data_IF_655013276305
#
_entry.id   IF_655013276305
#
_cell.length_a   1.000
_cell.length_b   1.000
_cell.length_c   1.000
_cell.angle_alpha   90.00
_cell.angle_beta   90.00
_cell.angle_gamma   90.00
#
_symmetry.space_group_name_H-M   'P 1'
#
loop_
_entity.id
_entity.type
_entity.pdbx_description
1 polymer ?
#
# COMPACT_ATOMS: atom_id res chain seq x y z
N UNK A 1 2.56 -17.77 42.75
CA UNK A 1 3.29 -16.78 41.91
C UNK A 1 4.41 -17.76 40.89
N UNK A 2 4.41 -17.63 39.67
CA UNK A 2 5.06 -18.22 39.25
C UNK A 2 5.57 -17.13 38.05
N UNK A 3 7.11 -17.04 37.93
CA UNK A 3 7.08 -15.84 36.61
C UNK A 3 6.74 -16.45 35.10
N UNK A 4 5.78 -15.30 34.50
CA UNK A 4 5.97 -15.07 33.20
C UNK A 4 7.02 -15.44 32.40
N UNK A 5 7.88 -16.10 31.81
CA UNK A 5 8.98 -16.20 30.99
C UNK A 5 8.70 -16.05 29.78
N UNK A 6 8.47 -14.53 29.37
CA UNK A 6 8.17 -13.93 27.87
C UNK A 6 9.54 -14.76 27.06
N UNK A 7 9.54 -15.26 26.58
CA UNK A 7 10.08 -16.02 25.02
C UNK A 7 9.77 -14.68 23.96
N UNK A 8 11.31 -14.02 24.32
CA UNK A 8 11.22 -13.09 22.86
C UNK A 8 11.67 -13.96 21.42
N UNK A 9 10.37 -14.29 20.51
CA UNK A 9 10.93 -14.99 19.40
C UNK A 9 12.15 -14.10 18.56
N UNK A 10 12.53 -14.97 18.35
CA UNK A 10 14.07 -14.41 17.40
C UNK A 10 12.91 -14.32 16.57
N UNK A 11 13.08 -13.01 15.95
CA UNK A 11 12.80 -12.85 14.13
C UNK A 11 13.81 -13.70 13.09
N UNK A 12 13.87 -14.53 12.30
CA UNK A 12 14.56 -14.46 11.49
C UNK A 12 15.71 -13.98 10.83
N UNK A 13 16.84 -14.25 10.68
CA UNK A 13 17.80 -13.49 10.62
C UNK A 13 17.95 -13.02 9.11
N UNK A 14 17.36 -11.80 8.74
CA UNK A 14 17.27 -11.39 7.51
C UNK A 14 18.54 -11.99 6.65
N UNK A 15 18.21 -13.01 5.75
CA UNK A 15 19.20 -13.26 4.78
C UNK A 15 20.00 -11.94 3.93
N UNK A 16 21.21 -11.54 4.11
CA UNK A 16 22.30 -10.37 3.36
C UNK A 16 21.70 -10.19 2.08
N UNK A 17 21.33 -9.10 1.80
CA UNK A 17 21.07 -8.79 0.36
C UNK A 17 21.68 -9.28 -0.74
N UNK A 18 20.94 -9.72 -1.48
CA UNK A 18 21.61 -10.28 -2.73
C UNK A 18 22.71 -9.41 -2.81
N UNK A 19 23.71 -9.94 -3.73
CA UNK A 19 25.30 -9.51 -4.09
C UNK A 19 24.64 -8.23 -5.38
N UNK A 20 24.89 -7.12 -4.82
CA UNK A 20 24.44 -6.11 -5.52
C UNK A 20 24.84 -5.22 -6.87
N UNK A 21 26.01 -6.55 -7.25
CA UNK A 21 26.93 -6.03 -8.31
C UNK A 21 26.40 -7.43 -9.46
N UNK A 22 25.31 -8.08 -9.45
CA UNK A 22 24.34 -8.97 -10.31
C UNK A 22 23.66 -8.41 -11.29
N UNK A 23 23.45 -8.37 -12.24
CA UNK A 23 22.89 -7.30 -13.38
C UNK A 23 22.05 -8.86 -13.43
N UNK A 24 20.56 -8.25 -13.13
CA UNK A 24 19.48 -9.48 -13.33
C UNK A 24 19.20 -9.18 -14.62
N UNK A 25 18.86 -10.37 -15.22
CA UNK A 25 18.20 -10.62 -16.87
C UNK A 25 17.43 -11.60 -16.95
N UNK A 26 16.27 -11.28 -17.72
CA UNK A 26 14.92 -12.53 -17.44
C UNK A 26 13.59 -11.56 -17.60
N UNK A 27 12.90 -12.40 -17.52
CA UNK A 27 11.08 -11.85 -16.95
C UNK A 27 10.54 -11.65 -15.75
N UNK A 28 10.02 -11.45 -15.56
CA UNK A 28 9.48 -10.97 -14.29
C UNK A 28 7.64 -10.39 -14.33
N UNK A 29 7.06 -11.24 -13.23
CA UNK A 29 5.28 -11.04 -13.47
C UNK A 29 5.41 -10.08 -12.11
N UNK A 30 4.56 -9.13 -11.59
CA UNK A 30 4.76 -8.08 -11.54
C UNK A 30 3.37 -8.37 -10.31
N UNK A 31 3.41 -8.08 -8.96
CA UNK A 31 2.23 -8.88 -8.38
C UNK A 31 1.48 -7.53 -7.78
N UNK A 32 0.15 -8.15 -7.44
CA UNK A 32 -0.48 -7.18 -6.90
C UNK A 32 -1.91 -7.66 -6.75
N UNK A 33 -2.26 -7.65 -5.04
CA UNK A 33 -3.42 -8.44 -4.55
C UNK A 33 -3.91 -9.68 -5.52
N UNK A 34 -3.40 -10.90 -5.83
CA UNK A 34 -3.40 -11.75 -6.27
C UNK A 34 -3.29 -11.81 -8.13
N UNK A 35 -3.50 -10.83 -8.51
CA UNK A 35 -3.01 -10.30 -9.93
C UNK A 35 -1.84 -10.20 -10.33
N UNK A 36 -1.37 -10.24 -11.48
CA UNK A 36 -0.87 -9.65 -12.52
C UNK A 36 -0.15 -8.72 -13.50
N UNK A 37 -0.36 -7.80 -13.29
CA UNK A 37 -1.09 -6.21 -14.02
C UNK A 37 0.23 -6.52 -15.02
N UNK A 38 1.57 -6.60 -14.53
CA UNK A 38 2.51 -6.35 -15.40
C UNK A 38 3.65 -7.35 -15.67
N UNK A 39 4.21 -7.48 -17.38
CA UNK A 39 5.10 -8.28 -17.44
C UNK A 39 6.36 -7.64 -17.88
N UNK A 40 7.16 -8.16 -16.93
CA UNK A 40 9.19 -6.70 -17.09
C UNK A 40 9.95 -7.91 -17.73
N UNK A 41 10.24 -7.26 -18.95
CA UNK A 41 11.19 -7.82 -19.75
C UNK A 41 12.88 -6.98 -19.12
N UNK A 42 13.80 -8.00 -18.69
CA UNK A 42 15.08 -7.57 -18.57
C UNK A 42 16.41 -8.18 -19.31
N UNK A 43 16.81 -6.93 -20.18
CA UNK A 43 17.96 -7.32 -20.91
C UNK A 43 19.17 -6.57 -20.57
N UNK A 44 20.41 -7.12 -20.65
CA UNK A 44 22.29 -6.07 -20.49
C UNK A 44 22.65 -6.26 -21.77
N UNK A 45 22.16 -5.33 -23.00
CA UNK A 45 22.70 -5.21 -24.23
C UNK A 45 24.67 -4.77 -24.21
N UNK A 46 24.54 -3.93 -22.97
CA UNK A 46 25.43 -3.11 -22.89
C UNK A 46 25.42 -2.55 -21.39
N UNK A 47 26.10 -1.21 -21.03
CA UNK A 47 26.39 -1.29 -19.52
C UNK A 47 25.13 -0.56 -18.97
N UNK A 48 23.97 0.03 -20.14
CA UNK A 48 23.00 0.17 -19.24
C UNK A 48 22.04 -1.41 -19.72
N UNK A 49 20.41 -1.47 -18.62
CA UNK A 49 19.30 -2.20 -19.37
C UNK A 49 18.52 -1.77 -20.38
N UNK A 50 18.25 -2.72 -21.13
CA UNK A 50 17.02 -2.52 -21.88
C UNK A 50 15.98 -2.94 -21.28
N UNK A 51 14.70 -2.53 -20.60
CA UNK A 51 13.66 -2.89 -19.46
C UNK A 51 12.14 -2.57 -20.27
N UNK A 52 11.60 -3.47 -20.73
CA UNK A 52 10.11 -3.55 -21.58
C UNK A 52 8.93 -4.16 -20.36
N UNK A 53 7.71 -3.14 -20.47
CA UNK A 53 6.82 -3.55 -19.59
C UNK A 53 5.89 -4.02 -20.93
N UNK A 54 4.98 -4.65 -20.21
CA UNK A 54 4.07 -5.14 -21.02
C UNK A 54 2.79 -5.29 -20.32
N UNK A 55 1.53 -4.72 -20.22
CA UNK A 55 -0.12 -4.85 -19.60
C UNK A 55 -0.28 -6.29 -19.92
N UNK A 56 -0.72 -6.93 -18.50
CA UNK A 56 -1.54 -7.84 -18.80
C UNK A 56 -2.76 -7.21 -19.74
N UNK A 57 -3.18 -8.32 -20.49
CA UNK A 57 -4.73 -8.33 -21.25
C UNK A 57 -5.76 -8.71 -20.56
N UNK A 58 -6.44 -7.96 -19.60
CA UNK A 58 -7.92 -8.17 -18.94
C UNK A 58 -8.47 -9.67 -19.76
N UNK A 59 -8.51 -10.11 -18.97
CA UNK A 59 -9.88 -11.31 -19.05
C UNK A 59 -10.51 -10.07 -19.24
N UNK A 60 -11.53 -9.67 -20.39
CA UNK A 60 -12.58 -9.57 -20.10
C UNK A 60 -13.31 -10.75 -19.51
N UNK A 61 -13.19 -10.56 -18.03
CA UNK A 61 -14.22 -11.54 -17.40
C UNK A 61 -15.79 -10.76 -17.85
N UNK A 62 -16.42 -11.24 -18.78
CA UNK A 62 -17.28 -11.89 -18.99
C UNK A 62 -18.57 -11.82 -17.80
N UNK A 63 -18.48 -10.96 -17.12
CA UNK A 63 -19.77 -10.35 -16.33
C UNK A 63 -20.63 -10.49 -17.75
N UNK A 64 -20.98 -11.46 -18.35
CA UNK A 64 -22.29 -11.91 -18.88
C UNK A 64 -22.94 -11.72 -17.84
N UNK A 65 -23.79 -10.48 -17.12
CA UNK A 65 -25.01 -10.91 -16.19
C UNK A 65 -25.61 -12.01 -17.14
N UNK A 66 -25.27 -12.99 -16.73
CA UNK A 66 -26.86 -13.75 -16.52
C UNK A 66 -27.85 -12.86 -15.65
N UNK A 67 -28.30 -12.43 -16.44
CA UNK A 67 -29.76 -11.46 -16.28
C UNK A 67 -30.83 -12.61 -16.26
N UNK A 68 -30.86 -13.44 -15.30
CA UNK A 68 -31.75 -14.49 -15.16
C UNK A 68 -33.14 -13.71 -15.40
N UNK A 69 -34.12 -13.71 -16.13
CA UNK A 69 -35.10 -13.21 -16.78
C UNK A 69 -36.09 -13.83 -15.52
N UNK A 70 -36.53 -13.41 -14.23
CA UNK A 70 -37.33 -13.39 -13.51
C UNK A 70 -38.40 -12.68 -13.81
N UNK A 71 -38.88 -13.44 -15.09
CA UNK A 71 -40.47 -13.03 -15.07
C UNK A 71 -41.49 -13.63 -13.96
N UNK A 72 -41.76 -12.73 -13.37
CA UNK A 72 -42.95 -12.78 -12.72
C UNK A 72 -43.38 -12.76 -11.42
N UNK A 73 -43.16 -11.63 -10.62
CA UNK A 73 -44.31 -12.01 -9.48
C UNK A 73 -44.84 -10.33 -8.94
N UNK A 74 -45.70 -10.05 -9.96
CA UNK A 74 -46.45 -8.59 -9.24
C UNK A 74 -47.24 -8.99 -7.85
N UNK A 75 -46.76 -8.43 -6.55
CA UNK A 75 -47.00 -8.49 -5.64
C UNK A 75 -46.86 -7.03 -5.16
N UNK A 76 -47.90 -6.18 -5.10
CA UNK A 76 -48.46 -4.76 -4.34
C UNK A 76 -47.89 -4.84 -3.09
N UNK A 77 -46.90 -4.70 -2.40
CA UNK A 77 -46.57 -4.29 -0.95
C UNK A 77 -45.52 -3.00 -1.06
N UNK A 78 -45.89 -2.10 -0.27
CA UNK A 78 -45.76 -0.87 -0.57
C UNK A 78 -44.29 -0.72 0.53
N UNK A 79 -43.92 0.71 0.77
CA UNK A 79 -42.23 0.71 0.87
C UNK A 79 -42.10 0.19 2.43
N UNK A 80 -41.49 -0.93 3.03
CA UNK A 80 -41.07 -1.10 4.50
C UNK A 80 -39.58 -0.44 3.95
N UNK A 81 -39.69 0.88 5.44
CA UNK A 81 -38.02 0.94 5.59
C UNK A 81 -37.91 0.26 6.89
N UNK A 82 -37.12 -0.37 6.02
CA UNK A 82 -36.05 -1.32 7.20
C UNK A 82 -35.28 -0.15 7.76
N UNK A 83 -35.22 0.13 8.93
CA UNK A 83 -34.10 0.94 9.73
C UNK A 83 -32.99 -0.27 10.03
N UNK A 84 -31.87 0.02 8.93
CA UNK A 84 -30.50 -0.60 9.25
C UNK A 84 -30.09 -0.28 10.44
N UNK A 85 -29.21 -1.05 11.19
CA UNK A 85 -29.09 -0.77 12.78
C UNK A 85 -27.34 -0.28 12.17
N UNK A 86 -26.83 0.63 12.95
CA UNK A 86 -25.23 0.71 12.77
C UNK A 86 -24.47 -0.21 12.29
N UNK A 87 -24.73 -1.40 13.07
CA UNK A 87 -23.85 -3.25 12.72
C UNK A 87 -24.19 -3.27 10.95
N UNK A 88 -25.53 -3.05 10.74
CA UNK A 88 -25.39 -3.55 8.99
C UNK A 88 -24.92 -2.86 8.34
N UNK A 89 -24.69 -1.60 8.43
CA UNK A 89 -23.52 -0.75 7.83
C UNK A 89 -22.13 -0.44 7.87
N UNK A 90 -21.82 -1.14 8.93
CA UNK A 90 -20.47 -1.73 8.85
C UNK A 90 -20.24 -3.24 8.19
N UNK A 91 -20.60 -4.03 8.02
CA UNK A 91 -20.64 -5.17 7.66
C UNK A 91 -20.42 -5.18 5.98
N UNK A 92 -21.43 -3.89 5.20
CA UNK A 92 -21.42 -4.14 3.79
C UNK A 92 -20.37 -2.99 3.71
N UNK A 93 -19.56 -2.18 4.06
CA UNK A 93 -18.60 -1.16 3.89
C UNK A 93 -17.01 -1.66 4.36
N UNK A 94 -17.01 -2.30 5.30
CA UNK A 94 -15.90 -2.75 6.11
C UNK A 94 -15.12 -4.21 5.76
N UNK A 95 -15.69 -5.00 4.86
CA UNK A 95 -15.74 -6.62 4.29
C UNK A 95 -14.04 -6.64 3.46
N UNK A 96 -13.97 -5.66 3.34
CA UNK A 96 -12.18 -6.14 3.28
C UNK A 96 -11.11 -5.40 3.94
N UNK A 97 -11.16 -5.43 5.12
CA UNK A 97 -9.72 -5.06 6.20
C UNK A 97 -8.90 -5.21 5.93
N UNK A 98 -7.79 -6.37 4.93
CA UNK A 98 -7.02 -6.98 5.07
C UNK A 98 -5.52 -5.94 5.32
N UNK A 99 -5.71 -5.40 6.44
CA UNK A 99 -4.34 -5.01 6.99
C UNK A 99 -3.38 -5.54 7.20
N UNK A 100 -1.89 -5.64 7.36
CA UNK A 100 -0.72 -6.27 7.97
C UNK A 100 -0.68 -6.34 9.69
N UNK A 101 -0.98 -5.13 9.76
CA UNK A 101 -1.20 -4.55 11.03
C UNK A 101 -1.52 -5.92 12.15
N UNK A 102 -2.36 -7.09 11.16
CA UNK A 102 -3.28 -7.76 12.02
C UNK A 102 -2.71 -8.98 12.00
N UNK A 103 -1.69 -9.70 12.37
CA UNK A 103 -1.24 -11.04 11.55
C UNK A 103 -0.12 -10.78 13.03
N UNK A 104 0.70 -9.84 13.03
CA UNK A 104 1.33 -9.90 14.45
C UNK A 104 1.07 -9.63 15.37
N UNK A 105 -0.22 -9.39 15.91
CA UNK A 105 -0.64 -9.24 17.33
C UNK A 105 -2.13 -10.47 17.96
N UNK A 106 -1.91 -11.28 16.75
CA UNK A 106 -3.39 -12.73 16.97
C UNK A 106 -1.64 -13.33 17.40
N UNK A 107 -1.69 -14.10 18.22
CA UNK A 107 -0.88 -14.64 18.96
C UNK A 107 -1.51 -16.30 18.66
N UNK A 108 -1.77 -16.49 17.53
CA UNK A 108 -2.53 -18.09 17.19
C UNK A 108 -1.39 -18.79 16.91
N UNK A 109 -1.11 -19.88 17.71
CA UNK A 109 -0.44 -21.26 18.13
C UNK A 109 -0.35 -21.19 16.38
N UNK A 110 1.33 -21.43 16.31
CA UNK A 110 1.69 -22.02 14.91
C UNK A 110 1.24 -23.34 14.59
N UNK A 111 0.30 -23.53 13.77
CA UNK A 111 -1.03 -24.11 13.09
C UNK A 111 0.70 -24.72 12.01
N UNK A 112 0.29 -26.21 11.88
CA UNK A 112 1.53 -26.74 11.12
C UNK A 112 1.17 -26.23 9.57
N UNK A 113 2.15 -25.79 9.60
CA UNK A 113 2.56 -24.91 7.93
C UNK A 113 1.98 -26.12 6.69
N UNK A 114 0.66 -26.07 6.67
CA UNK A 114 0.32 -26.41 5.35
C UNK A 114 1.49 -26.48 4.10
N UNK A 115 2.29 -27.17 3.24
CA UNK A 115 3.19 -26.87 2.89
C UNK A 115 2.19 -26.36 1.50
N UNK A 116 2.30 -24.66 0.75
CA UNK A 116 2.13 -23.82 0.12
C UNK A 116 1.30 -25.27 -1.23
N UNK A 117 0.06 -25.55 -1.28
CA UNK A 117 -0.18 -26.02 -2.74
C UNK A 117 0.22 -24.82 -3.97
N UNK A 118 1.19 -25.60 -4.63
CA UNK A 118 1.64 -25.13 -5.74
C UNK A 118 0.26 -24.72 -6.57
N UNK A 119 -0.37 -23.41 -6.97
CA UNK A 119 -1.53 -22.89 -7.36
C UNK A 119 -1.02 -22.88 -8.32
N UNK A 120 -1.39 -23.27 -9.38
CA UNK A 120 -0.15 -23.54 -10.57
C UNK A 120 -1.86 -22.92 -11.43
N UNK A 121 -1.95 -21.48 -10.76
CA UNK A 121 -2.55 -20.42 -11.08
C UNK A 121 -2.02 -19.70 -12.68
N UNK A 122 -2.84 -20.09 -13.66
CA UNK A 122 -2.30 -19.92 -14.92
C UNK A 122 -2.33 -18.47 -15.28
N UNK A 123 -1.13 -18.19 -15.66
CA UNK A 123 -0.25 -16.59 -15.80
C UNK A 123 -1.21 -15.67 -16.40
N UNK A 124 -1.59 -14.72 -16.46
CA UNK A 124 -2.26 -13.84 -17.58
C UNK A 124 -1.84 -13.73 -18.42
N UNK A 125 -2.42 -13.86 -19.54
CA UNK A 125 -1.96 -13.07 -21.01
C UNK A 125 -1.27 -11.62 -21.28
N UNK A 126 -0.42 -11.45 -21.46
CA UNK A 126 0.15 -10.25 -21.65
C UNK A 126 0.36 -9.76 -23.14
N UNK A 127 0.04 -8.34 -23.80
CA UNK A 127 -0.02 -7.39 -24.24
C UNK A 127 1.68 -7.86 -25.23
N UNK A 128 1.56 -8.14 -26.74
CA UNK A 128 2.62 -8.51 -27.87
C UNK A 128 3.71 -7.66 -27.84
N UNK A 129 3.37 -6.16 -27.49
CA UNK A 129 3.88 -5.22 -27.84
C UNK A 129 4.28 -4.53 -26.33
N UNK A 130 4.87 -3.85 -26.11
CA UNK A 130 5.81 -3.37 -25.09
C UNK A 130 4.86 -2.08 -24.58
N UNK A 131 4.17 -1.54 -23.65
CA UNK A 131 3.70 -0.37 -23.52
C UNK A 131 4.57 0.89 -23.31
N UNK A 132 5.69 0.23 -22.45
CA UNK A 132 7.00 0.68 -22.24
C UNK A 132 8.07 0.74 -22.44
N UNK A 133 9.48 1.26 -22.76
CA UNK A 133 10.29 0.65 -22.83
C UNK A 133 11.19 2.13 -22.46
N UNK A 134 11.90 1.53 -21.49
CA UNK A 134 13.55 2.77 -20.90
C UNK A 134 14.65 1.67 -20.49
N UNK A 135 15.24 2.49 -20.50
CA UNK A 135 16.68 2.58 -20.45
C UNK A 135 17.56 2.81 -18.75
N UNK A 136 18.01 1.36 -18.40
CA UNK A 136 18.30 1.65 -16.69
C UNK A 136 19.86 1.19 -16.34
N UNK A 137 20.72 2.32 -15.49
CA UNK A 137 21.89 1.79 -15.30
C UNK A 137 21.66 0.83 -14.14
N UNK A 138 20.68 0.75 -13.51
CA UNK A 138 20.72 -0.10 -12.21
C UNK A 138 19.41 -0.69 -12.26
N UNK A 139 19.25 -1.90 -12.48
CA UNK A 139 17.64 -2.84 -11.98
C UNK A 139 17.88 -3.08 -10.35
N UNK A 140 16.53 -2.91 -9.46
CA UNK A 140 16.52 -3.40 -8.24
C UNK A 140 15.15 -4.59 -8.81
N UNK A 141 15.32 -5.78 -8.38
CA UNK A 141 14.37 -6.78 -8.49
C UNK A 141 13.79 -7.05 -7.16
N UNK A 142 12.43 -6.71 -6.66
CA UNK A 142 11.88 -6.87 -5.24
C UNK A 142 11.86 -8.55 -5.13
N UNK A 143 12.30 -9.02 -3.86
CA UNK A 143 11.99 -10.06 -3.24
C UNK A 143 11.18 -10.49 -2.30
N UNK A 144 10.62 -11.98 -2.14
CA UNK A 144 10.13 -11.86 -0.37
C UNK A 144 10.74 -13.32 -0.07
N UNK A 145 11.43 -13.25 0.61
CA UNK A 145 12.38 -14.64 0.87
C UNK A 145 11.10 -15.61 1.76
N UNK A 146 10.73 -15.21 2.43
CA UNK A 146 8.95 -15.53 3.35
C UNK A 146 8.25 -16.33 1.71
N UNK A 147 8.01 -16.19 0.95
CA UNK A 147 7.30 -16.75 0.14
C UNK A 147 8.05 -17.54 -1.11
N UNK A 148 9.18 -17.13 -1.12
CA UNK A 148 10.13 -17.57 -2.46
C UNK A 148 10.40 -17.01 -3.48
N UNK A 149 10.68 -17.82 -4.54
CA UNK A 149 10.98 -17.37 -5.55
C UNK A 149 9.87 -17.34 -6.88
N UNK A 150 9.08 -17.39 -6.30
CA UNK A 150 7.44 -17.57 -7.07
C UNK A 150 7.16 -15.87 -7.03
N UNK A 151 7.51 -15.21 -5.80
CA UNK A 151 7.42 -13.86 -5.75
C UNK A 151 8.86 -12.95 -6.26
N UNK A 152 9.85 -13.49 -6.86
CA UNK A 152 10.98 -12.87 -7.04
C UNK A 152 10.52 -11.88 -8.01
N UNK A 153 10.67 -10.79 -8.81
CA UNK A 153 10.21 -9.56 -9.54
C UNK A 153 8.57 -8.93 -8.87
N UNK A 154 8.22 -9.27 -7.94
CA UNK A 154 6.99 -8.66 -7.40
C UNK A 154 6.37 -7.25 -7.46
N UNK A 155 7.51 -6.69 -7.70
CA UNK A 155 8.11 -4.98 -8.03
C UNK A 155 9.13 -5.09 -8.32
N UNK A 156 9.47 -4.11 -9.58
CA UNK A 156 11.05 -3.61 -9.86
C UNK A 156 10.81 -1.86 -9.92
N UNK A 157 12.33 -1.89 -9.47
CA UNK A 157 12.50 -0.16 -9.00
C UNK A 157 13.93 -0.44 -10.27
N UNK A 158 13.67 0.73 -11.20
CA UNK A 158 14.65 1.02 -12.24
C UNK A 158 15.54 2.67 -11.49
N UNK A 159 16.46 3.23 -11.41
CA UNK A 159 17.55 3.79 -11.73
C UNK A 159 18.23 4.20 -13.22
N UNK A 160 17.06 5.18 -13.65
CA UNK A 160 17.46 5.69 -14.70
C UNK A 160 18.43 6.34 -15.08
N UNK A 161 19.08 7.35 -14.55
CA UNK A 161 19.98 8.44 -14.45
C UNK A 161 20.39 8.98 -13.51
N UNK A 162 21.61 9.89 -12.56
CA UNK A 162 21.57 10.45 -11.70
C UNK A 162 20.61 10.26 -10.68
N UNK A 163 19.79 11.26 -10.46
CA UNK A 163 18.68 10.92 -9.18
C UNK A 163 17.78 10.69 -9.61
N UNK A 164 17.30 10.34 -11.38
CA UNK A 164 15.70 9.63 -11.57
C UNK A 164 15.44 8.08 -11.36
N UNK A 165 14.37 8.18 -10.87
CA UNK A 165 14.47 6.28 -10.71
C UNK A 165 12.39 6.00 -11.68
N UNK A 166 12.10 4.99 -11.65
CA UNK A 166 11.14 4.67 -11.84
C UNK A 166 10.58 3.34 -11.24
N UNK A 167 9.14 3.41 -10.67
CA UNK A 167 9.21 1.90 -10.33
C UNK A 167 8.04 1.39 -11.14
N UNK A 168 8.13 -0.20 -11.13
CA UNK A 168 7.08 -0.57 -12.16
C UNK A 168 6.52 -1.89 -10.37
N UNK A 169 5.07 -1.38 -10.10
CA UNK A 169 4.42 -2.08 -9.30
C UNK A 169 2.94 -2.32 -9.55
N UNK A 170 2.20 -2.03 -8.21
CA UNK A 170 0.65 -1.95 -9.10
C UNK A 170 0.16 -0.97 -9.56
N UNK A 171 1.43 0.05 -10.04
CA UNK A 171 1.19 1.18 -10.59
C UNK A 171 2.89 1.57 -11.38
N UNK A 172 2.96 2.24 -12.57
CA UNK A 172 4.56 2.35 -12.85
C UNK A 172 4.62 3.93 -12.86
N UNK A 173 5.56 4.53 -12.57
CA UNK A 173 6.04 5.99 -12.40
C UNK A 173 7.29 6.23 -12.13
N UNK A 174 7.13 7.25 -12.60
CA UNK A 174 8.96 7.94 -12.02
C UNK A 174 8.82 8.65 -11.51
N UNK A 175 10.32 8.92 -10.45
CA UNK A 175 10.26 10.00 -9.13
C UNK A 175 11.38 10.35 -9.27
N UNK A 176 11.85 11.37 -8.74
CA UNK A 176 13.69 11.77 -8.35
C UNK A 176 13.78 11.64 -6.42
N UNK A 177 14.34 11.14 -6.40
CA UNK A 177 15.04 10.57 -4.75
C UNK A 177 16.05 11.96 -4.64
N UNK A 178 16.05 11.71 -3.21
CA UNK A 178 17.07 13.23 -2.14
C UNK A 178 18.30 12.71 -2.28
N UNK A 179 18.77 11.46 -2.44
CA UNK A 179 20.25 10.87 -2.46
C UNK A 179 20.23 9.37 -3.44
N UNK A 180 21.20 9.31 -4.15
CA UNK A 180 21.11 7.85 -4.79
C UNK A 180 20.88 6.47 -3.76
N UNK A 181 19.78 5.62 -4.39
CA UNK A 181 18.83 4.65 -3.76
C UNK A 181 20.56 3.23 -3.51
N UNK A 182 20.40 3.09 -2.56
CA UNK A 182 21.78 1.80 -1.77
C UNK A 182 20.71 0.41 -1.79
N UNK A 183 19.22 0.77 -1.17
CA UNK A 183 18.37 -1.09 -1.03
C UNK A 183 17.09 -0.22 -1.60
N UNK A 184 17.05 -1.98 -2.10
CA UNK A 184 15.35 -2.02 -2.12
C UNK A 184 15.05 -3.13 -2.03
N UNK A 185 13.94 -2.94 -1.18
CA UNK A 185 13.07 -4.24 -0.68
C UNK A 185 11.85 -4.25 -0.68
N UNK A 186 11.04 -5.74 -1.39
CA UNK A 186 9.84 -5.44 -1.17
C UNK A 186 8.75 -6.95 -1.02
N UNK A 187 8.79 -6.64 0.19
CA UNK A 187 8.13 -8.01 1.04
C UNK A 187 6.71 -8.04 0.46
N UNK A 188 6.31 -9.49 0.90
CA UNK A 188 5.11 -9.73 0.40
C UNK A 188 4.21 -9.88 1.66
N UNK A 189 2.92 -9.27 1.58
CA UNK A 189 1.81 -9.24 2.92
C UNK A 189 1.38 -10.75 2.63
N UNK A 190 -0.08 -11.21 3.45
CA UNK A 190 -0.46 -12.80 3.35
C UNK A 190 -1.82 -12.64 2.57
N UNK A 191 -1.93 -11.13 1.50
CA UNK A 191 -2.92 -11.03 0.38
C UNK A 191 -2.18 -10.91 -0.84
N UNK A 192 -1.15 -11.46 -0.78
CA UNK A 192 -0.11 -11.35 -2.09
C UNK A 192 0.50 -9.91 -2.70
N UNK A 193 0.12 -8.90 -1.56
CA UNK A 193 0.12 -7.50 -1.85
C UNK A 193 1.57 -6.93 -1.47
N UNK A 194 2.79 -6.91 -2.68
CA UNK A 194 3.90 -6.38 -2.29
C UNK A 194 4.14 -5.24 -1.74
N UNK A 195 4.85 -4.85 -0.44
CA UNK A 195 5.38 -3.46 0.23
C UNK A 195 6.49 -2.88 0.06
N UNK A 196 6.97 -2.27 -1.34
CA UNK A 196 7.76 -2.10 -2.06
C UNK A 196 8.23 -0.95 -1.63
N UNK A 197 9.68 -0.81 -1.00
CA UNK A 197 10.49 0.25 0.03
C UNK A 197 11.99 0.35 -0.39
N UNK A 198 12.36 1.40 -0.71
CA UNK A 198 13.95 1.83 -0.96
C UNK A 198 14.55 2.71 -0.05
N UNK A 199 15.76 2.40 0.45
CA UNK A 199 16.40 3.48 1.19
C UNK A 199 17.91 4.35 0.44
N UNK A 200 17.63 5.51 0.39
CA UNK A 200 18.78 6.12 -0.11
C UNK A 200 19.84 6.31 0.94
N UNK A 201 21.41 6.92 0.33
CA UNK A 201 22.48 7.20 1.14
C UNK A 201 22.56 7.87 1.74
N UNK A 202 21.28 8.99 2.40
CA UNK A 202 21.05 9.79 3.46
C UNK A 202 19.93 9.10 4.77
N UNK A 203 19.67 7.54 3.98
CA UNK A 203 18.49 6.56 5.40
C UNK A 203 17.21 7.13 5.10
N UNK A 204 16.85 8.16 3.76
CA UNK A 204 15.29 8.19 3.45
C UNK A 204 14.90 6.92 3.23
N UNK A 205 13.34 6.89 3.30
CA UNK A 205 12.70 5.65 3.11
C UNK A 205 11.72 6.30 1.68
N UNK A 206 11.98 5.28 1.09
CA UNK A 206 10.59 5.25 -0.30
C UNK A 206 9.33 4.70 -0.24
N UNK A 207 8.15 5.09 -0.07
CA UNK A 207 7.18 4.23 0.26
C UNK A 207 6.28 3.92 -0.99
N UNK A 208 6.37 3.42 -2.28
CA UNK A 208 6.09 3.65 -3.29
C UNK A 208 4.37 3.34 -2.92
N UNK A 209 4.14 2.44 -2.72
CA UNK A 209 2.23 2.32 -2.71
C UNK A 209 1.79 2.96 -1.81
N UNK A 210 2.49 4.20 -1.22
CA UNK A 210 1.74 5.11 -0.34
C UNK A 210 2.51 6.30 -0.81
N UNK A 211 2.82 6.48 -1.70
CA UNK A 211 3.41 7.94 -1.97
C UNK A 211 4.29 8.52 -0.87
N UNK A 212 4.96 7.75 -0.01
CA UNK A 212 5.51 8.94 0.78
C UNK A 212 7.07 8.43 0.93
N UNK A 213 7.48 9.86 1.06
CA UNK A 213 9.08 9.95 1.75
C UNK A 213 8.91 10.29 3.37
N UNK A 214 10.05 9.03 4.12
CA UNK A 214 10.39 9.13 5.52
C UNK A 214 11.39 9.71 6.28
N UNK A 215 11.21 10.56 6.66
CA UNK A 215 12.82 11.18 7.25
C UNK A 215 13.86 10.21 7.78
N UNK A 216 14.74 9.90 7.59
CA UNK A 216 15.99 9.29 8.38
C UNK A 216 16.31 8.98 9.87
N UNK A 217 15.74 10.24 10.53
CA UNK A 217 15.68 10.33 11.47
C UNK A 217 14.70 9.83 12.67
N UNK A 218 13.74 9.23 11.95
CA UNK A 218 12.77 8.26 12.18
C UNK A 218 13.16 6.84 12.65
N UNK A 219 14.41 6.28 12.20
CA UNK A 219 14.90 4.90 12.09
C UNK A 219 16.36 5.04 13.21
N UNK A 220 16.71 6.31 14.03
CA UNK A 220 17.82 6.22 14.59
C UNK A 220 17.62 5.52 15.79
N UNK A 221 17.00 4.98 16.23
CA UNK A 221 16.51 4.11 17.35
C UNK A 221 15.71 3.11 17.21
N UNK A 222 15.18 2.88 15.68
CA UNK A 222 14.52 1.48 15.46
C UNK A 222 14.52 1.22 14.33
N UNK A 223 14.51 -0.12 14.02
CA UNK A 223 14.77 -0.79 12.66
C UNK A 223 13.47 -1.62 12.82
N UNK A 224 12.38 -1.01 12.61
CA UNK A 224 11.20 -1.33 12.07
C UNK A 224 10.77 -1.17 10.85
N UNK A 225 9.93 -2.37 10.31
CA UNK A 225 9.37 -1.94 9.07
C UNK A 225 8.84 -0.76 8.89
N UNK A 226 9.40 -0.01 7.16
CA UNK A 226 9.12 1.35 7.25
C UNK A 226 7.39 1.25 7.00
N UNK A 227 6.49 0.78 6.37
CA UNK A 227 5.28 0.41 6.42
C UNK A 227 4.19 0.77 7.47
N UNK A 228 5.32 -0.25 8.84
CA UNK A 228 4.39 -0.60 9.93
C UNK A 228 4.74 0.74 10.56
N UNK A 229 5.64 1.57 10.54
CA UNK A 229 6.27 2.73 11.32
C UNK A 229 5.50 3.44 10.36
N UNK A 230 4.97 3.94 9.35
CA UNK A 230 4.33 4.36 8.91
C UNK A 230 2.73 4.50 9.22
N UNK A 231 2.07 3.52 9.25
CA UNK A 231 0.76 3.53 9.32
C UNK A 231 0.40 3.59 10.90
N UNK A 232 0.92 3.03 11.92
CA UNK A 232 1.03 3.92 12.99
C UNK A 232 0.73 5.04 13.54
N UNK A 233 2.06 5.43 13.20
CA UNK A 233 2.05 6.99 12.89
C UNK A 233 1.40 8.25 12.06
N UNK A 234 0.71 7.75 11.30
CA UNK A 234 0.14 8.11 10.18
C UNK A 234 -1.34 8.88 10.98
N UNK A 235 -1.35 7.87 11.76
CA UNK A 235 -2.92 8.22 12.83
C UNK A 235 -3.17 9.70 13.53
N UNK A 236 -3.87 10.23 13.15
CA UNK A 236 -4.05 11.92 13.66
C UNK A 236 -5.20 11.88 14.84
N UNK A 237 -6.62 10.61 14.46
CA UNK A 237 -7.86 10.49 15.50
C UNK A 237 -7.54 8.94 15.60
N UNK A 238 -8.25 8.26 16.59
CA UNK A 238 -8.26 7.13 17.11
C UNK A 238 -8.52 6.24 15.65
N UNK A 239 -7.68 4.96 15.28
CA UNK A 239 -8.60 3.96 14.38
C UNK A 239 -10.13 3.51 14.90
N UNK A 240 -11.14 3.45 14.64
CA UNK A 240 -12.14 3.52 15.23
C UNK A 240 -12.36 2.39 13.74
N UNK A 241 -11.93 1.69 12.88
CA UNK A 241 -12.12 0.38 12.01
C UNK A 241 -11.50 -0.61 12.68
N UNK A 242 -10.84 -0.40 13.75
CA UNK A 242 -9.71 -1.11 14.30
C UNK A 242 -10.43 -2.18 15.59
N UNK A 243 -10.19 -3.21 16.02
CA UNK A 243 -10.81 -3.90 17.09
C UNK A 243 -9.90 -4.34 17.82
N UNK A 244 -8.81 -4.13 18.55
CA UNK A 244 -9.26 -3.14 19.77
C UNK A 244 -8.84 -1.57 18.85
N UNK A 245 -9.80 -0.29 19.42
CA UNK A 245 -9.48 0.61 19.23
C UNK A 245 -7.91 1.32 18.79
N UNK A 246 -7.59 1.56 18.06
CA UNK A 246 -5.84 2.15 18.10
C UNK A 246 -5.89 3.18 18.40
N UNK A 247 -4.76 4.31 19.05
CA UNK A 247 -4.69 5.01 19.84
C UNK A 247 -3.57 5.94 18.77
N UNK A 248 -3.47 7.59 18.28
CA UNK A 248 -2.15 7.23 17.61
C UNK A 248 -1.12 7.92 18.93
N UNK A 249 -0.24 7.27 18.27
CA UNK A 249 1.15 7.58 19.02
C UNK A 249 1.20 9.47 19.15
N UNK A 250 0.69 9.77 18.92
CA UNK A 250 1.13 11.21 19.35
C UNK A 250 -0.30 12.32 18.70
N UNK A 251 -0.44 13.08 20.07
CA UNK A 251 -1.69 13.61 20.15
C UNK A 251 -1.42 14.99 19.03
N UNK A 252 -2.04 14.91 18.20
CA UNK A 252 -1.77 16.21 17.64
C UNK A 252 -2.47 17.49 17.30
N UNK A 253 -2.70 19.00 17.70
CA UNK A 253 -2.90 19.79 18.01
C UNK A 253 -4.23 19.47 18.37
N UNK A 254 -4.69 18.60 19.61
CA UNK A 254 -5.28 18.28 20.48
C UNK A 254 -6.90 18.04 19.73
N UNK A 255 -6.40 17.54 18.44
CA UNK A 255 -7.91 16.70 17.81
C UNK A 255 -7.65 15.39 17.76
N UNK A 256 -9.15 15.04 18.58
CA UNK A 256 -8.97 14.11 19.07
C UNK A 256 -10.45 13.04 18.02
N UNK A 257 -11.41 13.98 17.35
CA UNK A 257 -12.36 12.84 16.50
C UNK A 257 -12.53 13.93 15.20
N UNK A 258 -12.57 13.30 13.80
CA UNK A 258 -12.77 13.96 12.78
C UNK A 258 -14.22 13.26 12.18
N UNK A 259 -15.29 13.97 11.12
CA UNK A 259 -16.05 13.90 11.36
C UNK A 259 -16.60 14.63 10.03
N UNK A 260 -17.30 13.39 8.73
CA UNK A 260 -17.72 14.20 7.56
C UNK A 260 -19.06 14.11 7.59
N UNK A 261 -20.03 14.96 7.43
CA UNK A 261 -21.39 15.16 7.84
C UNK A 261 -21.29 15.03 9.25
N UNK A 262 -22.15 13.44 9.46
CA UNK A 262 -22.55 13.63 10.56
C UNK A 262 -22.00 11.97 11.11
N UNK A 263 -21.15 11.82 10.28
CA UNK A 263 -20.41 10.30 10.87
C UNK A 263 -18.73 10.95 10.78
N UNK A 264 -18.20 9.68 12.01
CA UNK A 264 -17.32 10.23 12.41
C UNK A 264 -16.24 9.09 11.86
N UNK A 265 -15.10 9.48 11.44
CA UNK A 265 -14.27 8.90 10.67
C UNK A 265 -12.43 8.78 11.42
N UNK A 266 -11.86 7.85 10.84
CA UNK A 266 -10.58 7.69 11.19
C UNK A 266 -9.90 8.86 10.55
N UNK A 267 -9.27 9.78 10.89
CA UNK A 267 -8.60 10.99 10.51
C UNK A 267 -7.06 10.42 10.57
N UNK A 268 -6.44 10.28 9.50
CA UNK A 268 -5.04 10.08 9.09
C UNK A 268 -4.24 11.00 8.09
N UNK A 269 -2.63 10.92 8.03
CA UNK A 269 -2.46 11.37 6.81
C UNK A 269 -1.95 11.28 5.62
N UNK A 270 -2.60 12.22 4.56
CA UNK A 270 -3.04 11.90 3.02
C UNK A 270 -1.37 12.59 2.51
N UNK A 271 -1.18 12.08 1.87
CA UNK A 271 0.43 12.55 0.99
C UNK A 271 -0.51 13.79 0.00
N UNK A 272 -1.33 13.16 -0.77
CA UNK A 272 -2.41 14.41 -2.08
C UNK A 272 -3.27 15.02 -0.79
N UNK A 273 -3.31 15.54 -0.51
CA UNK A 273 -4.50 16.14 0.52
C UNK A 273 -5.96 16.92 -0.26
N UNK A 274 -5.20 17.64 -1.26
CA UNK A 274 -6.40 18.10 -2.07
C UNK A 274 -6.82 17.32 -2.92
N UNK A 275 -6.79 15.88 -3.74
CA UNK A 275 -7.69 14.99 -4.62
C UNK A 275 -8.24 14.34 -3.34
N UNK A 276 -7.63 14.21 -2.32
CA UNK A 276 -8.63 13.69 -0.96
C UNK A 276 -9.98 14.27 -0.42
N UNK A 277 -9.48 15.45 -0.45
CA UNK A 277 -10.59 16.17 0.33
C UNK A 277 -11.70 16.43 -0.82
N UNK A 278 -11.41 16.68 -1.77
CA UNK A 278 -12.53 16.76 -3.23
C UNK A 278 -12.80 15.45 -2.99
N UNK A 279 -12.59 14.14 -3.00
CA UNK A 279 -13.81 12.95 -2.90
C UNK A 279 -14.52 12.16 -1.87
N UNK A 280 -14.03 12.86 -0.71
CA UNK A 280 -14.83 12.77 0.46
C UNK A 280 -15.61 14.03 0.79
N UNK A 281 -15.64 14.90 0.38
CA UNK A 281 -16.71 16.32 0.07
C UNK A 281 -18.01 16.24 -0.32
N UNK A 282 -18.02 15.33 -1.20
CA UNK A 282 -19.48 14.52 -1.74
C UNK A 282 -19.71 13.77 -0.59
N UNK A 283 -19.72 13.52 0.58
CA UNK A 283 -20.23 12.61 1.49
C UNK A 283 -20.19 13.61 2.96
N UNK A 284 -20.25 14.83 2.78
CA UNK A 284 -20.30 15.90 3.23
C UNK A 284 -19.40 16.99 3.79
N UNK A 285 -19.16 17.81 4.72
CA UNK A 285 -18.74 18.83 5.60
C UNK A 285 -17.53 18.32 6.27
N UNK A 286 -16.64 18.85 6.72
CA UNK A 286 -15.08 18.21 7.48
C UNK A 286 -15.62 18.94 8.80
N UNK A 287 -15.56 18.25 9.42
CA UNK A 287 -15.10 19.05 10.82
C UNK A 287 -14.47 17.98 11.93
N UNK A 288 -13.65 18.84 13.06
CA UNK A 288 -12.59 18.36 13.96
C UNK A 288 -13.04 18.62 15.55
N UNK A 289 -12.50 18.17 16.42
CA UNK A 289 -12.79 18.04 17.05
C UNK A 289 -11.42 18.01 18.70
N UNK A 290 -11.63 19.30 19.59
CA UNK A 290 -10.55 19.88 20.23
C UNK A 290 -10.80 19.58 21.54
N UNK A 291 -11.60 18.53 21.93
CA UNK A 291 -11.81 18.76 23.37
C UNK A 291 -12.89 19.12 23.46
N UNK A 292 -14.13 19.51 22.54
CA UNK A 292 -15.28 20.38 22.92
C UNK A 292 -15.98 20.70 21.37
N UNK A 293 -16.92 21.24 21.42
CA UNK A 293 -17.85 21.05 19.96
C UNK A 293 -17.06 21.04 18.64
N UNK A 294 -17.58 20.23 17.81
CA UNK A 294 -17.63 20.15 16.49
C UNK A 294 -17.05 21.73 15.36
N UNK A 295 -15.75 21.41 15.41
CA UNK A 295 -14.91 22.62 14.62
C UNK A 295 -15.20 22.36 13.16
N UNK A 296 -15.86 22.94 12.19
CA UNK A 296 -16.23 22.72 10.98
C UNK A 296 -14.45 23.72 10.35
N UNK A 297 -14.10 22.93 9.53
CA UNK A 297 -12.97 22.94 8.51
C UNK A 297 -13.33 23.35 6.95
N UNK A 298 -12.66 23.88 5.82
CA UNK A 298 -12.04 24.33 5.00
C UNK A 298 -11.47 23.30 4.32
N UNK A 299 -11.33 23.34 3.25
CA UNK A 299 -10.01 22.88 1.89
C UNK A 299 -8.80 22.96 2.59
N UNK A 300 -8.70 24.19 2.82
CA UNK A 300 -7.24 24.94 2.97
C UNK A 300 -7.15 24.68 4.06
N UNK A 301 -8.13 24.47 5.23
CA UNK A 301 -7.56 24.38 6.60
C UNK A 301 -7.28 22.71 6.70
N UNK A 302 -7.80 21.64 6.30
CA UNK A 302 -7.75 20.40 6.05
C UNK A 302 -6.18 19.91 5.40
N UNK A 303 -5.70 20.59 3.95
CA UNK A 303 -4.55 20.57 3.15
C UNK A 303 -3.22 21.17 4.38
N UNK A 304 -3.35 21.97 5.12
CA UNK A 304 -2.90 22.56 5.86
C UNK A 304 -2.49 21.46 7.21
N UNK A 305 -3.52 21.41 7.60
CA UNK A 305 -3.48 20.17 8.66
C UNK A 305 -2.35 19.31 8.49
N UNK A 306 -2.74 18.82 7.00
CA UNK A 306 -1.99 17.67 6.45
C UNK A 306 -0.22 17.78 6.13
N UNK A 307 -0.23 19.01 5.61
CA UNK A 307 1.02 19.92 5.97
C UNK A 307 1.62 19.78 6.95
N UNK A 308 1.31 20.72 8.26
CA UNK A 308 1.48 20.90 9.22
C UNK A 308 1.61 19.63 9.82
N UNK A 309 0.93 18.28 9.76
CA UNK A 309 1.27 16.81 10.94
C UNK A 309 2.58 16.16 9.71
N UNK A 310 2.51 16.32 8.07
CA UNK A 310 3.67 15.83 7.92
C UNK A 310 5.01 16.32 8.16
N UNK A 311 4.98 17.71 8.32
CA UNK A 311 6.06 18.51 8.79
C UNK A 311 7.04 17.93 10.27
N UNK A 312 5.56 17.53 11.47
CA UNK A 312 5.86 17.32 12.73
C UNK A 312 6.27 15.47 12.69
N UNK A 313 5.78 15.12 11.79
CA UNK A 313 5.80 13.63 11.85
C UNK A 313 7.56 12.85 10.82
N UNK A 314 7.79 14.13 10.30
CA UNK A 314 9.12 13.78 9.60
C UNK A 314 8.48 13.06 8.27
N UNK A 315 7.19 13.46 7.32
CA UNK A 315 6.76 12.76 6.63
C UNK A 315 6.75 13.92 5.10
N UNK A 316 7.36 13.53 3.98
CA UNK A 316 6.76 14.01 2.80
C UNK A 316 6.40 13.00 1.98
N UNK A 317 5.70 14.05 0.87
CA UNK A 317 5.54 13.35 -0.37
C UNK A 317 6.21 13.07 -1.20
N UNK A 318 6.14 11.60 -1.99
CA UNK A 318 6.86 11.22 -2.98
C UNK A 318 6.14 11.70 -4.11
N UNK A 319 6.86 12.80 -4.43
CA UNK A 319 5.96 13.77 -5.89
C UNK A 319 6.16 12.80 -7.15
N UNK A 320 5.57 11.76 -7.98
CA UNK A 320 5.85 10.86 -8.67
C UNK A 320 4.91 11.69 -10.40
N UNK A 321 5.57 10.89 -11.63
CA UNK A 321 4.76 10.94 -12.86
C UNK A 321 4.74 9.86 -13.25
N UNK A 322 3.13 9.66 -13.44
CA UNK A 322 2.98 8.17 -13.86
C UNK A 322 3.18 8.03 -15.14
N UNK A 323 3.56 6.73 -15.46
CA UNK A 323 4.43 6.74 -16.91
C UNK A 323 3.45 5.82 -17.43
N UNK A 324 2.78 4.70 -17.14
CA UNK A 324 1.57 3.74 -17.55
C UNK A 324 0.45 3.64 -16.99
N UNK A 325 -1.16 4.04 -17.01
CA UNK A 325 -1.83 4.13 -16.44
C UNK A 325 -2.34 2.21 -16.49
N UNK A 326 -2.56 2.28 -15.28
CA UNK A 326 -3.41 0.71 -15.14
C UNK A 326 -4.53 0.39 -15.67
N UNK A 327 -4.91 -0.45 -16.31
CA UNK A 327 -5.97 -0.62 -16.75
C UNK A 327 -6.88 -1.22 -15.27
N UNK A 328 -7.71 -0.75 -14.88
CA UNK A 328 -8.73 -0.75 -14.05
C UNK A 328 -9.83 -1.68 -14.38
#
# INVERSE_FOLDING_TARGET
KRPAEDAAEEEPAQKKPADASAKPDGTYHIHDNGGRPFKVEVKWPGSKAEVKVFKAIGSDDEDEDDDDENEGNENAGGPQVSVMTAGDIAQQLFGNSNHPLLVQMAGGQEGEEEEPKEDDAELPQYETDACLTLSAEKVFVGQCPKHGAIFDGNSILLHLEGLKYAFVGENVFSFTAKSPITQYVSLVGNSDVPYPWAIDEQGFRYLMISSVILNSKLFENCDKDPYDLYFHRALITADIGMVPIEQPDVQFQGITEFWIGEDQYTLKYEPNPEPDYDRLAERGEFFIVKGGPKIKISKTEYVKLMQDFAAEMGFETLHSEELVERNI
#
